data_IF_644518521196
#
_entry.id   IF_644518521196
#
_cell.length_a   1.000
_cell.length_b   1.000
_cell.length_c   1.000
_cell.angle_alpha   90.00
_cell.angle_beta   90.00
_cell.angle_gamma   90.00
#
_symmetry.space_group_name_H-M   'P 1'
#
loop_
_entity.id
_entity.type
_entity.pdbx_description
1 polymer ?
#
# COMPACT_ATOMS: atom_id res chain seq x y z
N UNK A 1 23.30 -12.67 17.09
CA UNK A 1 23.24 -13.99 16.32
C UNK A 1 22.30 -14.15 15.26
N UNK A 2 22.95 -14.16 13.93
CA UNK A 2 22.19 -13.97 12.75
C UNK A 2 20.68 -14.81 12.60
N UNK A 3 21.09 -15.92 13.73
CA UNK A 3 19.96 -16.43 13.50
C UNK A 3 18.90 -16.17 14.59
N UNK A 4 18.92 -15.23 15.13
CA UNK A 4 17.96 -14.52 15.33
C UNK A 4 17.27 -13.37 14.66
N UNK A 5 17.81 -12.99 13.80
CA UNK A 5 16.96 -11.99 13.05
C UNK A 5 16.02 -12.91 11.76
N UNK A 6 16.96 -14.33 11.94
CA UNK A 6 15.95 -15.30 10.93
C UNK A 6 14.55 -15.80 11.64
N UNK A 7 15.04 -16.18 12.54
CA UNK A 7 13.58 -16.39 13.53
C UNK A 7 12.68 -15.57 14.02
N UNK A 8 13.32 -14.04 14.26
CA UNK A 8 12.59 -13.39 14.39
C UNK A 8 11.59 -12.51 13.29
N UNK A 9 11.92 -13.50 12.18
CA UNK A 9 11.04 -12.77 10.68
C UNK A 9 10.24 -14.47 11.06
N UNK A 10 10.33 -14.98 11.31
CA UNK A 10 9.34 -16.46 10.95
C UNK A 10 8.81 -16.44 12.55
N UNK A 11 8.76 -15.34 13.37
CA UNK A 11 8.58 -15.64 15.10
C UNK A 11 6.80 -14.92 14.66
N UNK A 12 6.60 -15.63 16.04
CA UNK A 12 5.11 -15.16 16.37
C UNK A 12 4.79 -13.25 17.00
N UNK A 13 5.73 -12.42 16.34
CA UNK A 13 5.43 -11.12 16.57
C UNK A 13 3.93 -11.11 15.81
N UNK A 14 3.19 -11.39 15.30
CA UNK A 14 2.24 -11.38 14.41
C UNK A 14 1.09 -12.23 15.51
N UNK A 15 1.39 -12.91 16.13
CA UNK A 15 0.96 -13.84 17.55
C UNK A 15 0.30 -12.66 18.69
N UNK A 16 1.37 -12.28 18.82
CA UNK A 16 1.47 -11.13 19.69
C UNK A 16 0.93 -10.19 19.86
N UNK A 17 1.20 -9.29 18.22
CA UNK A 17 0.61 -7.96 18.06
C UNK A 17 -0.62 -7.75 18.27
N UNK A 18 -1.39 -8.79 17.41
CA UNK A 18 -3.39 -9.13 17.25
C UNK A 18 -3.93 -9.30 18.33
N UNK A 19 -3.62 -10.22 19.71
CA UNK A 19 -4.04 -9.87 20.27
C UNK A 19 -4.08 -8.60 21.63
N UNK A 20 -3.09 -7.35 21.24
CA UNK A 20 -3.27 -6.09 21.73
C UNK A 20 -4.25 -5.57 20.88
N UNK A 21 -4.22 -5.54 19.53
CA UNK A 21 -5.24 -5.24 18.57
C UNK A 21 -6.53 -5.88 18.67
N UNK A 22 -6.71 -7.00 19.58
CA UNK A 22 -7.98 -7.34 19.38
C UNK A 22 -8.58 -6.45 20.87
N UNK A 23 -7.76 -5.97 21.85
CA UNK A 23 -7.97 -5.47 23.00
C UNK A 23 -8.59 -4.24 22.77
N UNK A 24 -7.64 -3.46 21.60
CA UNK A 24 -7.80 -2.45 21.76
C UNK A 24 -9.72 -2.04 20.85
N UNK A 25 -9.70 -3.40 20.53
CA UNK A 25 -11.21 -3.34 19.52
C UNK A 25 -11.47 -3.24 18.04
N UNK A 26 -10.35 -3.21 17.50
CA UNK A 26 -9.61 -3.10 16.31
C UNK A 26 -9.41 -4.50 15.70
N UNK A 27 -9.48 -4.86 14.02
CA UNK A 27 -9.08 -5.60 13.18
C UNK A 27 -7.84 -5.88 13.05
N UNK A 28 -7.51 -6.55 12.90
CA UNK A 28 -5.77 -6.43 12.31
C UNK A 28 -5.60 -7.78 11.49
N UNK A 29 -4.87 -7.78 10.59
CA UNK A 29 -4.70 -8.61 9.73
C UNK A 29 -2.96 -8.38 9.07
N UNK A 30 -2.15 -9.42 9.25
CA UNK A 30 -0.25 -9.17 9.15
C UNK A 30 -0.63 -9.75 7.44
N UNK A 31 0.38 -8.90 7.01
CA UNK A 31 0.48 -9.33 5.44
C UNK A 31 2.10 -9.38 4.99
N UNK A 32 2.30 -11.15 5.30
CA UNK A 32 3.58 -11.00 5.26
C UNK A 32 4.55 -10.91 4.31
N UNK A 33 4.17 -10.83 2.36
CA UNK A 33 4.53 -10.79 1.40
C UNK A 33 4.20 -9.20 0.74
N UNK A 34 5.33 -8.52 -0.03
CA UNK A 34 4.88 -7.38 -0.90
C UNK A 34 3.71 -8.18 -1.59
N UNK A 35 3.58 -8.83 -2.13
CA UNK A 35 2.44 -9.52 -3.28
C UNK A 35 0.76 -8.96 -2.10
N UNK A 36 1.14 -9.70 -0.83
CA UNK A 36 -0.35 -9.60 -0.42
C UNK A 36 -0.83 -8.54 0.29
N UNK A 37 0.70 -7.00 0.54
CA UNK A 37 0.48 -5.89 1.01
C UNK A 37 -0.01 -5.00 -0.44
N UNK A 38 0.56 -5.21 -1.59
CA UNK A 38 -0.25 -4.79 -2.47
C UNK A 38 -1.67 -5.13 -2.75
N UNK A 39 -1.80 -6.42 -3.07
CA UNK A 39 -3.22 -7.10 -3.36
C UNK A 39 -4.39 -6.09 -1.99
N UNK A 40 -3.85 -6.33 -0.93
CA UNK A 40 -4.77 -5.38 0.65
C UNK A 40 -5.16 -3.98 0.13
N UNK A 41 -3.80 -3.48 -0.61
CA UNK A 41 -4.11 -1.93 -0.76
C UNK A 41 -4.81 -1.60 -2.29
N UNK A 42 -5.06 -2.54 -2.94
CA UNK A 42 -5.86 -2.90 -3.97
C UNK A 42 -7.05 -2.66 -3.75
N UNK A 43 -7.49 -4.02 -2.86
CA UNK A 43 -8.61 -4.21 -2.03
C UNK A 43 -9.42 -3.16 -1.88
N UNK A 44 -8.51 -2.32 -0.55
CA UNK A 44 -9.17 -1.02 0.14
C UNK A 44 -9.28 0.08 -1.12
N UNK A 45 -8.54 0.64 -2.01
CA UNK A 45 -8.82 1.44 -3.11
C UNK A 45 -9.83 0.81 -3.95
N UNK A 46 -10.14 0.11 -4.25
CA UNK A 46 -11.16 -0.40 -5.16
C UNK A 46 -12.93 -0.54 -4.25
N UNK A 47 -12.53 -0.73 -2.81
CA UNK A 47 -13.92 -0.40 -1.99
C UNK A 47 -14.08 0.68 -1.60
N UNK A 48 -12.88 1.57 -1.58
CA UNK A 48 -13.27 3.38 -1.19
C UNK A 48 -14.23 4.26 -1.84
N UNK A 49 -15.21 4.72 -1.62
CA UNK A 49 -16.51 5.80 -2.05
C UNK A 49 -16.29 7.18 -1.87
N UNK A 50 -15.21 7.58 -1.19
CA UNK A 50 -15.41 9.12 -0.70
C UNK A 50 -13.98 9.62 -1.35
N UNK A 51 -12.55 8.75 -0.47
CA UNK A 51 -11.62 9.76 -0.75
C UNK A 51 -10.50 8.54 -0.68
N UNK A 52 -9.21 8.63 -1.01
CA UNK A 52 -7.77 8.52 -1.34
C UNK A 52 -7.19 8.86 -1.27
N UNK A 53 -6.69 8.85 -0.05
CA UNK A 53 -5.16 9.38 0.35
C UNK A 53 -3.96 8.43 0.54
N UNK A 54 -3.17 8.82 -0.89
CA UNK A 54 -1.53 7.76 -0.83
C UNK A 54 -0.46 8.39 -0.40
N UNK A 55 0.34 8.34 0.42
CA UNK A 55 1.53 8.78 0.89
C UNK A 55 2.72 7.69 0.37
N UNK A 56 3.61 7.66 -0.13
CA UNK A 56 4.60 6.91 -0.37
C UNK A 56 6.04 7.82 -0.64
N UNK A 57 6.75 6.91 0.39
CA UNK A 57 8.65 7.67 0.39
C UNK A 57 9.14 7.18 -0.75
N UNK A 58 9.02 6.21 -1.37
CA UNK A 58 9.24 5.16 -2.61
C UNK A 58 8.35 4.61 -3.50
N UNK A 59 8.26 5.02 -4.33
CA UNK A 59 7.66 4.11 -5.47
C UNK A 59 8.25 3.82 -6.84
N UNK A 60 8.77 2.25 -6.62
CA UNK A 60 9.64 2.13 -7.92
C UNK A 60 8.85 1.61 -9.06
N UNK A 61 9.40 2.02 -10.23
CA UNK A 61 8.43 1.50 -11.30
C UNK A 61 8.43 -0.32 -11.79
N UNK A 62 7.45 -0.93 -12.17
CA UNK A 62 7.28 -1.83 -12.32
C UNK A 62 5.86 -2.80 -11.88
N UNK A 63 5.44 -3.80 -11.98
CA UNK A 63 3.61 -4.78 -11.73
C UNK A 63 3.42 -3.52 -10.42
N UNK A 64 3.68 -3.65 -9.49
CA UNK A 64 3.65 -3.18 -8.01
C UNK A 64 3.05 -1.91 -8.38
N UNK A 65 3.53 -0.85 -9.22
CA UNK A 65 3.54 0.37 -9.12
C UNK A 65 2.01 0.77 -10.31
N UNK A 66 2.24 -0.47 -11.39
CA UNK A 66 1.45 -0.22 -12.23
C UNK A 66 -0.03 -0.74 -11.76
N UNK A 67 -0.63 -1.82 -10.99
CA UNK A 67 -1.40 -2.16 -10.30
C UNK A 67 -1.90 -0.59 -9.77
N UNK A 68 -1.26 -0.68 -8.19
CA UNK A 68 -1.50 0.50 -7.72
C UNK A 68 -2.10 1.66 -8.51
N UNK A 69 -1.42 2.16 -9.83
CA UNK A 69 -2.02 3.45 -10.57
C UNK A 69 -3.08 2.63 -10.98
N UNK A 70 -3.15 1.77 -11.70
CA UNK A 70 -4.62 1.10 -12.08
C UNK A 70 -5.81 1.40 -11.08
N UNK A 71 -5.45 0.91 -10.20
CA UNK A 71 -6.72 1.11 -8.73
C UNK A 71 -7.19 2.43 -8.55
N UNK A 72 -5.88 3.48 -8.35
CA UNK A 72 -6.20 4.79 -8.19
C UNK A 72 -7.07 5.36 -9.33
N UNK A 73 -6.52 5.09 -10.72
CA UNK A 73 -7.11 5.66 -11.68
C UNK A 73 -9.00 4.68 -11.65
N UNK A 74 -9.03 3.19 -11.69
CA UNK A 74 -10.29 3.39 -11.33
C UNK A 74 -10.96 4.64 -9.79
N UNK A 75 -10.65 4.31 -8.86
CA UNK A 75 -11.06 5.15 -7.97
C UNK A 75 -11.97 6.47 -8.65
N UNK A 76 -10.70 7.42 -9.13
CA UNK A 76 -11.14 8.23 -9.57
C UNK A 76 -12.42 8.47 -10.32
N UNK A 77 -12.14 7.40 -11.28
CA UNK A 77 -12.90 7.18 -12.19
C UNK A 77 -14.89 6.75 -12.09
N UNK A 78 -14.71 6.53 -10.20
CA UNK A 78 -15.80 6.36 -10.05
C UNK A 78 -16.37 7.26 -8.80
N UNK A 79 -15.92 8.55 -8.55
CA UNK A 79 -15.89 9.50 -8.26
C UNK A 79 -15.79 9.80 -7.06
N UNK A 80 -14.67 9.21 -7.15
CA UNK A 80 -13.62 9.11 -5.11
C UNK A 80 -12.49 9.98 -5.44
N UNK A 81 -12.63 11.10 -4.84
CA UNK A 81 -11.66 12.10 -4.67
C UNK A 81 -10.15 11.54 -4.15
N UNK A 82 -9.16 11.39 -5.04
CA UNK A 82 -8.01 10.97 -5.05
C UNK A 82 -6.57 11.69 -4.60
N UNK A 83 -5.58 11.72 -3.44
CA UNK A 83 -4.92 12.33 -3.65
C UNK A 83 -3.51 11.29 -3.37
N UNK A 84 -2.52 11.90 -4.06
CA UNK A 84 -1.19 11.05 -4.46
C UNK A 84 -0.23 11.75 -3.70
N UNK A 85 0.49 11.94 -2.66
CA UNK A 85 1.60 12.36 -2.24
C UNK A 85 3.33 11.39 -2.11
N UNK A 86 4.10 11.68 -2.75
CA UNK A 86 4.82 11.02 -3.40
C UNK A 86 6.47 11.77 -3.17
N UNK A 87 7.51 11.28 -2.70
CA UNK A 87 9.07 11.45 -2.64
C UNK A 87 9.19 12.32 -3.61
N UNK A 88 9.97 12.80 -4.33
CA UNK A 88 10.21 13.27 -5.62
C UNK A 88 12.12 12.22 -5.49
N UNK A 89 12.53 12.59 -4.38
CA UNK A 89 13.95 11.76 -4.24
C UNK A 89 13.78 10.22 -4.43
N UNK A 90 12.76 10.21 -3.52
CA UNK A 90 12.39 8.28 -2.90
C UNK A 90 11.82 7.82 -4.57
N UNK A 91 11.82 8.61 -4.97
CA UNK A 91 9.82 8.22 -6.41
C UNK A 91 11.24 8.43 -7.55
N UNK A 92 12.17 8.91 -7.97
CA UNK A 92 13.21 9.48 -9.05
C UNK A 92 13.18 8.61 -10.14
N UNK A 93 12.70 7.31 -10.04
CA UNK A 93 12.71 6.18 -11.02
C UNK A 93 11.69 6.03 -11.46
N UNK A 94 10.31 7.04 -10.62
CA UNK A 94 9.46 6.40 -11.26
C UNK A 94 8.71 7.47 -12.57
N UNK A 95 8.36 6.89 -13.86
CA UNK A 95 8.05 7.74 -15.08
C UNK A 95 6.93 8.78 -15.00
N UNK A 96 7.60 9.76 -15.44
CA UNK A 96 6.20 10.96 -15.06
C UNK A 96 4.92 10.54 -15.68
N UNK A 97 4.90 10.02 -16.58
CA UNK A 97 3.62 9.53 -17.18
C UNK A 97 2.80 8.65 -16.17
N UNK A 98 3.67 8.07 -15.16
CA UNK A 98 2.82 7.42 -14.19
C UNK A 98 1.96 8.33 -13.19
N UNK A 99 2.15 9.47 -13.03
CA UNK A 99 1.59 10.62 -12.06
C UNK A 99 0.73 11.30 -13.53
N UNK A 100 1.46 11.65 -14.88
CA UNK A 100 0.58 12.25 -16.05
C UNK A 100 -1.04 11.71 -15.84
N UNK A 101 -1.14 9.98 -15.94
CA UNK A 101 -2.57 9.10 -15.92
C UNK A 101 -3.13 9.56 -14.63
N UNK A 102 -2.36 9.43 -13.79
CA UNK A 102 -3.35 9.66 -12.74
C UNK A 102 -4.27 11.44 -12.58
N UNK A 103 -3.28 12.67 -12.74
CA UNK A 103 -3.86 13.85 -13.04
C UNK A 103 -5.06 14.05 -13.97
N UNK A 104 -5.09 12.85 -15.00
CA UNK A 104 -6.85 12.94 -15.43
C UNK A 104 -7.44 12.49 -15.19
N UNK A 105 -7.17 11.91 -14.53
CA UNK A 105 -8.79 11.01 -13.42
C UNK A 105 -9.34 12.32 -12.60
#
# INVERSE_FOLDING_TARGET
MPSECATRQDQPIATTLPATAADLGHDFRWLHTGTAAYDALVEIIDAARRTVDVEFYTIAPGDAAERLGEALQRAGGRGVRVRVLIDAFGSSSLPAQWMERLSKT
#
